data_IF_372534068263
#
_entry.id   IF_372534068263
#
_cell.length_a   1.000
_cell.length_b   1.000
_cell.length_c   1.000
_cell.angle_alpha   90.00
_cell.angle_beta   90.00
_cell.angle_gamma   90.00
#
_symmetry.space_group_name_H-M   'P 1'
#
loop_
_entity.id
_entity.type
_entity.pdbx_description
1 polymer ?
#
# COMPACT_ATOMS: atom_id res chain seq x y z
N UNK A 1 -16.82 1.57 5.94
CA UNK A 1 -15.03 1.21 6.53
C UNK A 1 -14.67 1.73 7.60
N UNK A 2 -14.47 3.06 7.55
CA UNK A 2 -13.59 4.03 8.19
C UNK A 2 -14.52 4.43 9.74
N UNK A 3 -15.82 4.53 9.46
CA UNK A 3 -16.58 4.46 10.76
C UNK A 3 -16.33 3.51 11.49
N UNK A 4 -16.30 2.12 10.85
CA UNK A 4 -16.17 1.13 11.10
C UNK A 4 -15.23 0.50 12.19
N UNK A 5 -13.97 1.22 11.65
CA UNK A 5 -12.52 0.69 12.27
C UNK A 5 -12.72 1.65 13.26
N UNK A 6 -13.13 3.02 13.27
CA UNK A 6 -13.10 3.88 14.15
C UNK A 6 -14.16 3.26 15.92
N UNK A 7 -15.33 2.60 15.51
CA UNK A 7 -15.85 1.83 16.35
C UNK A 7 -15.21 1.01 17.07
N UNK A 8 -14.47 0.04 16.22
CA UNK A 8 -13.33 -1.36 16.76
C UNK A 8 -12.17 -0.44 17.15
N UNK A 9 -11.74 0.84 17.35
CA UNK A 9 -10.64 1.36 17.43
C UNK A 9 -9.56 0.83 16.81
N UNK A 10 -9.51 -0.02 15.47
CA UNK A 10 -8.93 -0.29 14.47
C UNK A 10 -8.30 1.27 13.22
N UNK A 11 -7.35 0.97 13.55
CA UNK A 11 -6.18 1.90 12.75
C UNK A 11 -5.58 1.51 11.63
N UNK A 12 -5.12 2.20 10.70
CA UNK A 12 -4.96 1.96 9.29
C UNK A 12 -3.42 2.99 9.28
N UNK A 13 -2.72 2.59 8.42
CA UNK A 13 -1.03 2.82 7.87
C UNK A 13 -0.89 3.01 6.42
N UNK A 14 -0.68 4.01 5.57
CA UNK A 14 -0.64 3.49 4.28
C UNK A 14 0.54 3.50 3.63
N UNK A 15 1.12 2.48 2.68
CA UNK A 15 2.65 2.73 1.74
C UNK A 15 2.24 2.67 0.28
N UNK A 16 2.88 3.35 -0.42
CA UNK A 16 2.54 4.02 -1.73
C UNK A 16 3.82 3.97 -2.32
N UNK A 17 4.33 3.60 -3.37
CA UNK A 17 4.94 3.60 -4.60
C UNK A 17 4.01 4.31 -5.74
N UNK A 18 3.54 3.38 -6.55
CA UNK A 18 3.05 3.84 -7.63
C UNK A 18 1.91 4.76 -7.94
N UNK A 19 1.13 4.96 -7.07
CA UNK A 19 0.23 5.84 -6.43
C UNK A 19 0.48 7.04 -6.24
N UNK A 20 2.11 7.65 -5.26
CA UNK A 20 2.70 8.11 -5.18
C UNK A 20 1.41 9.34 -4.04
N UNK A 21 0.79 8.98 -3.21
CA UNK A 21 0.21 9.49 -1.91
C UNK A 21 -1.40 9.57 -2.66
N UNK A 22 -1.68 9.04 -3.66
CA UNK A 22 -3.21 9.50 -3.90
C UNK A 22 -3.98 8.25 -2.87
N UNK A 23 -3.34 7.27 -2.23
CA UNK A 23 -4.51 6.07 -1.25
C UNK A 23 -4.40 6.87 -0.64
N UNK A 24 -3.91 7.14 0.33
CA UNK A 24 -4.12 7.98 1.78
C UNK A 24 -4.64 9.20 1.55
N UNK A 25 -4.77 9.96 0.33
CA UNK A 25 -5.36 11.10 -0.03
C UNK A 25 -7.05 10.57 0.35
N UNK A 26 -7.52 9.52 -0.54
CA UNK A 26 -8.73 9.06 -0.74
C UNK A 26 -8.76 8.62 0.57
N UNK A 27 -8.35 8.36 1.40
CA UNK A 27 -8.73 7.51 2.89
C UNK A 27 -8.89 8.80 3.79
N UNK A 28 -7.96 9.85 3.50
CA UNK A 28 -8.09 10.77 4.87
C UNK A 28 -9.76 11.94 3.75
N UNK A 29 -10.02 11.80 2.75
CA UNK A 29 -10.90 12.58 2.31
C UNK A 29 -12.28 12.80 3.09
N UNK A 30 -12.89 12.21 3.67
CA UNK A 30 -14.16 12.15 4.78
C UNK A 30 -13.62 12.58 5.89
N UNK A 31 -14.07 13.34 6.51
CA UNK A 31 -13.96 14.27 7.98
C UNK A 31 -13.95 12.98 9.10
N UNK A 32 -13.16 13.76 9.73
CA UNK A 32 -12.66 12.20 11.04
C UNK A 32 -11.74 11.38 10.97
N UNK A 33 -11.63 11.73 9.83
CA UNK A 33 -9.79 10.21 9.15
C UNK A 33 -9.03 10.18 9.85
N UNK A 34 -8.90 11.45 10.87
CA UNK A 34 -7.70 10.88 11.63
C UNK A 34 -7.57 10.63 12.68
N UNK A 35 -9.33 9.87 12.81
CA UNK A 35 -9.05 9.11 14.20
C UNK A 35 -9.26 7.61 13.96
N UNK A 36 -8.65 7.43 12.61
CA UNK A 36 -8.14 5.83 12.00
C UNK A 36 -7.03 5.95 11.59
N UNK A 37 -6.89 6.58 9.99
CA UNK A 37 -5.44 6.97 9.27
C UNK A 37 -4.40 7.30 10.23
N UNK A 38 -3.43 6.46 10.39
CA UNK A 38 -2.28 7.42 11.11
C UNK A 38 -1.36 8.41 9.92
N UNK A 39 -1.61 7.98 8.58
CA UNK A 39 -0.37 8.38 7.70
C UNK A 39 -0.39 7.33 6.61
N UNK A 40 1.02 8.26 5.72
CA UNK A 40 1.17 7.76 4.28
C UNK A 40 2.78 7.86 4.07
N UNK A 41 3.21 6.19 4.28
CA UNK A 41 4.78 6.36 3.47
C UNK A 41 4.62 6.61 2.02
N UNK A 42 5.31 7.21 1.19
CA UNK A 42 5.57 7.30 -0.34
C UNK A 42 6.87 6.90 -0.40
N UNK A 43 7.04 5.73 -0.90
CA UNK A 43 8.09 4.63 -0.70
C UNK A 43 8.25 4.33 -2.16
N UNK A 44 8.71 5.47 -3.07
CA UNK A 44 8.86 5.66 -4.91
C UNK A 44 9.89 5.33 -5.03
N UNK A 45 10.98 5.26 -4.35
CA UNK A 45 12.77 4.45 -4.59
C UNK A 45 12.82 3.16 -4.19
N UNK A 46 13.61 2.33 -4.55
CA UNK A 46 13.69 0.76 -4.14
C UNK A 46 14.21 0.69 -2.97
N UNK A 47 15.24 2.06 -2.90
CA UNK A 47 15.82 1.63 -1.26
C UNK A 47 15.28 2.23 -0.06
N UNK A 48 14.01 3.18 -0.35
CA UNK A 48 13.23 3.43 0.97
C UNK A 48 12.61 2.82 1.16
N UNK A 49 12.00 1.79 0.26
CA UNK A 49 11.37 0.72 0.77
C UNK A 49 12.24 -0.08 1.69
N UNK A 50 13.00 -0.67 1.48
CA UNK A 50 14.10 -1.30 2.32
C UNK A 50 14.31 -0.08 3.76
N UNK A 51 14.81 0.91 3.75
CA UNK A 51 15.15 2.01 5.00
C UNK A 51 13.98 1.84 5.70
N UNK A 52 12.48 2.34 5.08
CA UNK A 52 11.82 3.21 6.09
C UNK A 52 10.27 1.91 6.28
N UNK A 53 10.27 1.23 5.11
CA UNK A 53 9.47 -0.21 5.11
C UNK A 53 10.23 -1.43 5.61
N UNK A 54 10.96 -1.23 5.69
CA UNK A 54 11.94 -2.43 6.29
C UNK A 54 11.89 -4.30 5.42
N UNK A 55 11.78 -3.60 3.77
CA UNK A 55 11.70 -4.59 3.19
C UNK A 55 12.64 -4.97 2.62
N UNK A 56 13.24 -6.50 2.78
CA UNK A 56 13.86 -7.16 2.56
C UNK A 56 14.83 -7.11 1.26
N UNK A 57 16.27 -6.29 0.92
CA UNK A 57 17.03 -6.00 0.29
C UNK A 57 17.02 -6.94 -0.66
N UNK A 58 17.22 -8.72 -0.13
CA UNK A 58 17.58 -9.09 -1.08
C UNK A 58 16.33 -9.52 -2.10
N UNK A 59 15.54 -9.87 -1.20
CA UNK A 59 14.38 -9.92 -2.03
C UNK A 59 14.18 -8.35 -3.81
N UNK A 60 14.27 -7.59 -2.70
CA UNK A 60 14.34 -6.51 -3.70
C UNK A 60 15.38 -6.87 -4.71
N UNK A 61 16.86 -7.22 -5.04
CA UNK A 61 17.93 -7.23 -5.31
C UNK A 61 17.18 -8.43 -6.34
N UNK A 62 16.86 -9.67 -5.97
CA UNK A 62 16.31 -10.51 -7.04
C UNK A 62 15.44 -10.60 -7.76
N UNK A 63 13.78 -9.91 -7.25
CA UNK A 63 12.78 -10.05 -7.82
C UNK A 63 12.24 -8.36 -8.04
N UNK A 64 13.01 -7.41 -7.69
CA UNK A 64 12.77 -6.26 -8.53
C UNK A 64 12.05 -5.24 -6.99
N UNK A 65 10.97 -4.14 -7.13
CA UNK A 65 10.31 -4.09 -6.37
C UNK A 65 8.62 -4.03 -6.64
N UNK A 66 8.74 -4.62 -7.78
CA UNK A 66 7.00 -4.82 -8.28
C UNK A 66 6.92 -6.36 -8.12
N UNK A 67 6.80 -6.83 -7.23
CA UNK A 67 6.60 -8.23 -6.51
C UNK A 67 5.67 -8.49 -5.09
N UNK A 68 5.06 -9.43 -4.79
CA UNK A 68 3.84 -10.11 -4.14
C UNK A 68 4.20 -9.25 -2.60
N UNK A 69 5.53 -10.41 -2.78
CA UNK A 69 6.27 -10.73 -1.27
C UNK A 69 6.51 -8.78 -0.94
N UNK A 70 7.22 -8.33 -1.95
CA UNK A 70 7.57 -6.91 -1.67
C UNK A 70 5.87 -6.02 -1.23
N UNK A 71 5.22 -5.97 -1.89
CA UNK A 71 3.80 -5.63 -1.07
C UNK A 71 3.26 -6.20 -0.13
N UNK A 72 3.18 -7.33 -0.02
CA UNK A 72 3.42 -7.74 1.49
C UNK A 72 4.39 -6.75 3.24
N UNK A 73 5.84 -7.31 2.53
CA UNK A 73 6.65 -6.38 3.56
C UNK A 73 6.24 -4.99 3.44
N UNK A 74 6.15 -4.49 2.63
CA UNK A 74 5.63 -2.93 2.60
C UNK A 74 4.48 -2.48 3.26
N UNK A 75 3.39 -3.67 3.11
CA UNK A 75 2.44 -3.42 4.16
C UNK A 75 2.07 -3.63 5.75
N UNK A 76 3.51 -4.77 6.01
CA UNK A 76 3.76 -4.75 7.69
C UNK A 76 4.52 -3.82 8.35
N UNK A 77 5.74 -3.71 7.46
CA UNK A 77 6.45 -2.63 7.34
C UNK A 77 5.92 -1.41 7.78
N UNK A 78 4.95 -0.62 7.02
CA UNK A 78 4.42 0.68 7.26
C UNK A 78 3.47 0.64 8.81
N UNK A 79 2.75 -0.64 8.94
CA UNK A 79 1.97 -0.18 10.71
C UNK A 79 2.78 -0.16 11.79
N UNK A 80 4.47 -0.59 11.35
CA UNK A 80 5.38 -0.18 12.21
C UNK A 80 5.86 1.42 12.51
N UNK A 81 6.56 1.52 11.03
CA UNK A 81 6.64 2.85 10.64
C UNK A 81 6.02 4.36 11.16
N UNK A 82 4.95 3.61 11.08
CA UNK A 82 3.85 4.88 11.27
C UNK A 82 2.95 5.28 12.91
N UNK A 83 3.58 3.90 13.07
CA UNK A 83 3.41 3.44 15.15
C UNK A 83 2.61 4.89 16.29
N UNK A 84 2.00 5.14 16.85
CA UNK A 84 1.77 6.12 17.33
C UNK A 84 1.73 6.01 18.69
N UNK A 85 2.05 6.93 19.59
CA UNK A 85 2.64 6.02 20.80
C UNK A 85 3.02 4.81 21.19
N UNK A 86 3.79 4.75 19.95
CA UNK A 86 4.88 3.41 19.75
C UNK A 86 4.00 2.31 20.05
N UNK A 87 2.68 2.26 19.62
CA UNK A 87 1.39 1.13 18.99
C UNK A 87 1.36 1.35 17.59
N UNK A 88 1.51 0.44 16.77
CA UNK A 88 2.06 -0.09 15.25
C UNK A 88 0.37 0.13 14.70
N UNK A 89 -0.15 0.60 13.80
CA UNK A 89 -1.40 0.39 12.87
C UNK A 89 -1.71 -0.74 13.12
N UNK A 90 -3.41 -0.87 13.49
CA UNK A 90 -3.85 -2.22 13.51
C UNK A 90 -3.74 -3.07 12.03
N UNK A 91 -3.88 -2.18 10.85
CA UNK A 91 -3.94 -2.08 9.03
C UNK A 91 -2.91 -1.80 8.34
N UNK A 92 -2.31 -2.16 7.88
CA UNK A 92 -0.89 -1.89 6.75
C UNK A 92 -1.83 -2.12 5.60
N UNK A 93 -1.65 -0.97 4.48
CA UNK A 93 -2.09 -1.71 3.47
C UNK A 93 -0.67 -0.30 1.83
N UNK A 94 -0.37 -1.55 1.13
CA UNK A 94 0.77 -0.95 0.30
C UNK A 94 0.48 -1.23 -0.86
N UNK A 95 0.72 -0.45 -2.03
CA UNK A 95 0.84 -0.35 -3.66
C UNK A 95 1.95 -0.29 -4.17
N UNK A 96 2.17 -1.24 -4.77
CA UNK A 96 3.54 -1.52 -5.61
C UNK A 96 2.94 -1.93 -7.07
N UNK A 97 4.02 -1.39 -8.34
CA UNK A 97 3.15 -1.66 -9.67
C UNK A 97 3.80 -0.88 -11.03
N UNK A 98 3.37 -1.22 -12.26
CA UNK A 98 3.98 -0.04 -13.31
C UNK A 98 3.17 0.00 -13.76
N UNK A 99 3.42 1.70 -13.79
CA UNK A 99 2.16 2.81 -14.30
C UNK A 99 2.24 2.79 -15.81
N UNK A 100 3.27 2.73 -16.10
CA UNK A 100 3.98 3.26 -17.33
C UNK A 100 4.55 4.46 -18.19
N UNK A 101 4.36 4.85 -18.81
CA UNK A 101 4.52 4.13 -19.86
C UNK A 101 5.28 3.18 -20.48
N UNK A 102 4.45 1.56 -20.61
CA UNK A 102 5.73 0.60 -21.37
C UNK A 102 5.88 0.04 -20.20
N UNK A 103 6.40 -1.19 -20.13
CA UNK A 103 6.98 -1.96 -19.43
C UNK A 103 8.23 -1.95 -18.39
N UNK A 104 8.43 -2.13 -17.50
CA UNK A 104 9.44 -1.82 -16.22
C UNK A 104 9.68 -3.00 -15.54
N UNK A 105 11.54 -3.52 -15.62
CA UNK A 105 11.87 -3.91 -14.68
C UNK A 105 11.37 -5.65 -15.07
N UNK A 106 10.90 -6.19 -16.49
CA UNK A 106 10.46 -6.86 -17.07
C UNK A 106 8.48 -7.82 -16.68
N UNK A 107 8.26 -6.33 -16.02
CA UNK A 107 6.81 -6.24 -15.90
C UNK A 107 5.94 -5.72 -16.62
N UNK A 108 4.93 -5.90 -17.53
CA UNK A 108 3.97 -5.23 -18.26
C UNK A 108 3.96 -3.96 -17.78
N UNK A 109 3.25 -2.96 -18.56
CA UNK A 109 2.51 -1.79 -18.06
C UNK A 109 1.06 -2.38 -16.96
N UNK A 110 0.35 -2.03 -15.86
CA UNK A 110 -1.15 -2.32 -15.54
C UNK A 110 -0.49 -3.32 -14.43
N UNK A 111 0.72 -4.00 -14.51
CA UNK A 111 0.80 -4.92 -13.28
C UNK A 111 0.73 -4.30 -12.17
N UNK A 112 0.08 -4.64 -11.00
CA UNK A 112 -0.06 -3.74 -9.62
C UNK A 112 0.01 -4.99 -8.53
N UNK A 113 0.24 -5.00 -7.60
CA UNK A 113 0.36 -5.48 -6.21
C UNK A 113 -0.25 -4.97 -5.26
N UNK A 114 -1.01 -5.25 -4.44
CA UNK A 114 -1.80 -4.67 -3.12
C UNK A 114 -1.60 -5.43 -2.28
N UNK A 115 -0.90 -4.87 -1.06
CA UNK A 115 -0.44 -5.92 0.19
C UNK A 115 -1.12 -5.34 0.87
N UNK A 116 -2.20 -6.13 2.12
CA UNK A 116 -2.65 -5.86 3.33
C UNK A 116 -2.58 -6.55 4.26
N UNK A 117 -2.12 -6.03 5.55
CA UNK A 117 -1.49 -6.79 6.89
C UNK A 117 -2.91 -6.23 7.77
N UNK A 118 -3.03 -7.36 8.39
CA UNK A 118 -4.38 -7.35 9.34
C UNK A 118 -3.77 -7.69 10.75
N UNK A 119 -2.93 -7.15 11.92
CA UNK A 119 -2.48 -7.65 13.07
C UNK A 119 -1.88 -8.82 12.76
N UNK A 120 -0.61 -9.26 11.95
CA UNK A 120 0.50 -10.20 11.72
C UNK A 120 -0.17 -10.86 10.43
N UNK A 121 -1.15 -10.87 10.20
CA UNK A 121 -1.29 -11.83 8.81
C UNK A 121 -1.29 -11.19 8.09
N UNK A 122 -0.56 -11.20 6.55
CA UNK A 122 -0.22 -10.36 5.41
C UNK A 122 -0.74 -11.37 4.31
N UNK A 123 -1.24 -10.65 3.44
CA UNK A 123 -1.77 -11.36 2.07
C UNK A 123 -1.06 -9.90 0.78
N UNK A 124 -0.88 -10.26 -0.15
CA UNK A 124 -0.64 -9.48 -1.67
C UNK A 124 -2.05 -9.98 -2.31
N UNK A 125 -2.19 -8.77 -3.39
CA UNK A 125 -3.30 -9.08 -4.28
C UNK A 125 -2.76 -8.75 -5.88
N UNK A 126 -2.84 -9.71 -6.88
CA UNK A 126 -2.42 -8.95 -7.75
C UNK A 126 -3.30 -8.48 -9.00
N UNK A 127 -2.86 -7.20 -9.34
CA UNK A 127 -3.86 -7.02 -10.79
C UNK A 127 -3.18 -7.14 -11.72
N UNK A 128 -4.15 -6.98 -12.87
CA UNK A 128 -3.60 -5.93 -13.88
C UNK A 128 -5.07 -4.69 -14.74
N UNK A 129 -4.64 -3.91 -14.91
CA UNK A 129 -4.71 -2.68 -15.25
C UNK A 129 -4.79 -2.20 -16.50
N UNK A 130 -5.80 -2.00 -17.16
CA UNK A 130 -6.02 -0.75 -18.73
C UNK A 130 -5.64 0.25 -18.42
N UNK A 131 -5.34 1.03 -19.48
CA UNK A 131 -5.29 3.03 -19.40
C UNK A 131 -3.91 2.87 -19.38
N UNK A 132 -3.81 4.53 -19.20
CA UNK A 132 -2.10 5.10 -19.39
C UNK A 132 -2.32 5.34 -18.03
N UNK A 133 -0.89 6.15 -17.75
CA UNK A 133 -0.47 6.41 -16.37
C UNK A 133 -1.49 6.91 -15.27
N UNK A 134 -2.22 7.52 -15.86
CA UNK A 134 -3.61 8.18 -15.06
C UNK A 134 -4.33 7.39 -14.63
N UNK A 135 -4.42 6.94 -15.60
CA UNK A 135 -6.03 5.60 -15.11
C UNK A 135 -5.40 4.43 -14.03
N UNK A 136 -4.50 4.12 -14.68
CA UNK A 136 -3.56 2.88 -13.89
C UNK A 136 -3.26 3.61 -12.41
N UNK A 137 -2.85 4.44 -11.98
CA UNK A 137 -2.98 5.15 -10.87
C UNK A 137 -4.37 5.12 -10.12
N UNK A 138 -5.02 6.05 -10.84
CA UNK A 138 -6.29 5.84 -10.21
C UNK A 138 -7.32 4.81 -9.96
N UNK A 139 -7.06 3.81 -11.45
CA UNK A 139 -7.94 2.16 -10.62
C UNK A 139 -7.22 1.63 -9.59
N UNK A 140 -5.80 1.69 -9.16
CA UNK A 140 -5.11 1.49 -8.14
C UNK A 140 -5.28 1.70 -6.89
N UNK A 141 -5.49 3.01 -6.57
CA UNK A 141 -6.24 3.79 -5.55
C UNK A 141 -8.00 2.87 -5.41
N UNK A 142 -8.47 2.82 -6.45
CA UNK A 142 -10.28 2.23 -6.27
C UNK A 142 -10.29 1.28 -5.49
N UNK A 143 -9.22 0.13 -6.25
CA UNK A 143 -9.06 -1.25 -5.88
C UNK A 143 -8.52 -1.62 -4.78
N UNK A 144 -7.92 -0.65 -4.37
CA UNK A 144 -6.79 -0.90 -2.76
C UNK A 144 -8.33 -0.48 -2.22
N UNK A 145 -9.02 0.12 -1.90
CA UNK A 145 -10.11 0.52 -0.79
C UNK A 145 -11.64 -0.79 -1.22
N UNK A 146 -11.31 -0.78 -2.20
CA UNK A 146 -12.30 -2.19 -2.46
C UNK A 146 -11.91 -3.12 -1.76
N UNK A 147 -10.91 -3.56 -2.13
CA UNK A 147 -10.20 -4.95 -1.67
C UNK A 147 -10.08 -5.09 0.06
N UNK A 148 -9.49 -3.69 0.36
CA UNK A 148 -9.41 -3.23 1.79
C UNK A 148 -11.04 -3.31 2.44
N UNK A 149 -11.69 -2.67 2.30
CA UNK A 149 -13.42 -3.00 2.46
C UNK A 149 -13.33 -4.45 2.23
N UNK A 150 -13.46 -5.12 1.70
CA UNK A 150 -13.64 -6.77 1.76
C UNK A 150 -12.78 -7.70 2.59
N UNK A 151 -12.00 -7.18 3.14
CA UNK A 151 -11.25 -7.98 4.29
C UNK A 151 -11.30 -7.38 5.34
N UNK A 152 -12.21 -6.36 6.43
CA UNK A 152 -12.48 -6.09 7.05
C UNK A 152 -13.86 -6.74 7.58
#
# INVERSE_FOLDING_TARGET
MLADLHQRGETIAVAESLTGGLLVAELIRPAGASNVVYGGVVAYNTAVKASVLGVDGELLRKHGPVHPEVAEQMAEGVRHALAVDGSPASIGISTTGVAGPGPQDGHPEGTVFIGISLAGRTRSFALHLDGDRGQIRAATVGEAVRILSAQL
#
